data_IF_932300625713
#
_entry.id   IF_932300625713
#
_cell.length_a   1.000
_cell.length_b   1.000
_cell.length_c   1.000
_cell.angle_alpha   90.00
_cell.angle_beta   90.00
_cell.angle_gamma   90.00
#
_symmetry.space_group_name_H-M   'P 1'
#
loop_
_entity.id
_entity.type
_entity.pdbx_description
1 polymer ?
#
# COMPACT_ATOMS: atom_id res chain seq x y z
N UNK A 1 -3.26 1.48 9.91
CA UNK A 1 -3.84 1.96 8.45
C UNK A 1 -2.29 2.67 7.84
N UNK A 2 -2.95 3.30 6.19
CA UNK A 2 -1.55 3.81 5.42
C UNK A 2 -0.71 4.70 6.18
N UNK A 3 -1.17 5.35 7.29
CA UNK A 3 -0.99 6.41 7.94
C UNK A 3 -0.17 5.76 8.69
N UNK A 4 -0.36 4.90 9.84
CA UNK A 4 0.56 4.24 10.76
C UNK A 4 1.74 4.06 9.90
N UNK A 5 1.68 3.00 8.72
CA UNK A 5 2.79 2.63 7.96
C UNK A 5 4.16 3.86 7.89
N UNK A 6 3.35 5.02 7.12
CA UNK A 6 4.36 6.25 6.91
C UNK A 6 4.96 6.69 8.14
N UNK A 7 4.12 6.63 9.51
CA UNK A 7 4.76 7.23 10.62
C UNK A 7 5.69 6.14 10.74
N UNK A 8 5.83 5.09 10.98
CA UNK A 8 6.60 4.29 11.60
C UNK A 8 7.91 4.06 10.64
N UNK A 9 7.56 4.84 9.09
CA UNK A 9 8.96 4.64 7.59
C UNK A 9 10.04 6.48 8.69
N UNK A 10 8.54 7.48 9.00
CA UNK A 10 9.14 8.28 9.52
C UNK A 10 10.23 7.88 11.13
N UNK A 11 10.14 7.15 11.83
CA UNK A 11 10.33 7.19 13.02
C UNK A 11 11.71 6.40 12.82
N UNK A 12 11.69 5.29 11.80
CA UNK A 12 12.75 4.43 10.97
C UNK A 12 14.13 5.38 10.26
N UNK A 13 13.33 6.90 9.85
CA UNK A 13 14.32 7.30 9.44
C UNK A 13 14.41 7.41 7.77
N UNK A 14 13.43 6.87 6.85
CA UNK A 14 13.17 6.52 5.73
C UNK A 14 12.19 7.70 4.97
N UNK A 15 12.35 8.72 5.70
CA UNK A 15 11.26 9.86 4.32
C UNK A 15 12.18 9.97 3.94
N UNK A 16 11.10 10.26 2.44
CA UNK A 16 11.66 10.94 1.60
C UNK A 16 12.73 9.50 0.71
N UNK A 17 12.79 8.14 1.21
CA UNK A 17 13.52 7.39 0.24
C UNK A 17 12.82 6.78 -0.43
N UNK A 18 11.48 6.90 -0.40
CA UNK A 18 10.48 5.63 -1.45
C UNK A 18 9.85 6.69 -2.00
N UNK A 19 9.11 6.45 -3.30
CA UNK A 19 8.31 7.37 -4.30
C UNK A 19 6.76 6.60 -4.43
N UNK A 20 6.40 5.67 -3.92
CA UNK A 20 4.88 4.73 -3.81
C UNK A 20 4.76 4.03 -3.18
N UNK A 21 3.70 4.12 -2.29
CA UNK A 21 3.73 3.59 -1.04
C UNK A 21 1.92 3.04 -1.03
N UNK A 22 1.45 1.46 -1.03
CA UNK A 22 0.41 1.10 -1.54
C UNK A 22 -0.41 0.12 -0.04
N UNK A 23 -0.79 0.62 0.64
CA UNK A 23 -1.58 -0.43 1.44
C UNK A 23 -2.91 -0.92 1.40
N UNK A 24 -3.25 -2.34 0.31
CA UNK A 24 -4.39 -2.29 -0.05
C UNK A 24 -5.49 -2.64 1.37
N UNK A 25 -7.08 -2.34 1.11
CA UNK A 25 -7.77 -2.65 2.10
C UNK A 25 -8.65 -3.04 1.30
N UNK A 26 -9.72 -3.91 2.45
CA UNK A 26 -11.08 -3.96 1.92
C UNK A 26 -12.41 -2.83 2.37
N UNK A 27 -12.61 -2.36 1.15
CA UNK A 27 -13.55 -1.40 0.35
C UNK A 27 -14.63 -1.10 1.68
N UNK A 28 -15.36 -2.55 1.94
CA UNK A 28 -16.20 -2.71 3.24
C UNK A 28 -15.97 -1.95 4.68
N UNK A 29 -15.12 -3.22 4.62
CA UNK A 29 -14.66 -3.34 6.41
C UNK A 29 -13.64 -1.24 7.16
N UNK A 30 -12.71 -1.38 5.40
CA UNK A 30 -11.68 -0.45 5.93
C UNK A 30 -10.45 -1.19 6.25
N UNK A 31 -10.37 -2.44 6.31
CA UNK A 31 -9.40 -3.17 7.19
C UNK A 31 -7.90 -3.79 6.20
N UNK A 32 -7.08 -3.61 6.27
CA UNK A 32 -5.91 -3.34 5.70
C UNK A 32 -6.06 -5.46 5.21
N UNK A 33 -5.43 -5.56 4.07
CA UNK A 33 -5.47 -6.62 3.66
C UNK A 33 -4.52 -7.81 3.94
N UNK A 34 -2.77 -6.91 4.69
CA UNK A 34 -2.11 -7.70 5.21
C UNK A 34 -0.72 -7.68 4.71
N UNK A 35 -0.94 -6.53 3.52
CA UNK A 35 0.26 -6.72 2.88
C UNK A 35 0.59 -5.09 2.20
N UNK A 36 1.61 -4.25 2.05
CA UNK A 36 2.10 -3.12 1.25
C UNK A 36 2.94 -3.62 0.12
N UNK A 37 2.89 -2.54 -1.15
CA UNK A 37 3.78 -2.41 -1.89
C UNK A 37 4.63 -0.90 -1.33
N UNK A 38 5.73 -1.05 -1.52
CA UNK A 38 6.82 0.05 -1.28
C UNK A 38 7.58 0.03 -2.64
N UNK A 39 7.95 1.67 -3.06
CA UNK A 39 8.99 1.78 -4.51
C UNK A 39 10.17 2.53 -3.67
N UNK A 40 11.39 2.01 -3.71
CA UNK A 40 12.52 2.90 -2.93
C UNK A 40 13.25 3.48 -3.99
N UNK A 41 13.69 4.58 -3.64
CA UNK A 41 14.13 6.01 -4.68
C UNK A 41 15.61 5.38 -5.08
N UNK A 42 16.21 4.66 -4.64
CA UNK A 42 17.61 4.13 -3.98
C UNK A 42 17.43 2.30 -3.99
N UNK A 43 18.27 1.87 -4.85
CA UNK A 43 19.14 0.75 -4.33
C UNK A 43 19.78 0.54 -2.97
N UNK A 44 20.21 1.70 -2.20
CA UNK A 44 20.76 1.69 -1.17
C UNK A 44 19.79 1.97 0.14
N UNK A 45 18.50 2.89 -0.29
CA UNK A 45 17.28 2.81 0.73
C UNK A 45 17.21 1.18 1.08
N UNK A 46 16.66 0.17 0.03
CA UNK A 46 16.33 -1.27 0.45
C UNK A 46 16.71 -2.05 1.83
N UNK A 47 18.46 -2.05 2.31
CA UNK A 47 18.83 -2.56 3.01
C UNK A 47 18.21 -2.17 4.81
N UNK A 48 18.13 -0.45 4.89
CA UNK A 48 17.75 0.30 5.59
C UNK A 48 16.12 -0.33 6.12
N UNK A 49 15.25 -0.48 5.01
CA UNK A 49 13.95 -0.34 4.54
C UNK A 49 13.40 -1.93 5.52
N UNK A 50 14.68 -2.96 4.87
CA UNK A 50 14.13 -4.35 5.07
C UNK A 50 14.39 -4.44 6.51
N UNK A 51 15.51 -4.12 6.67
CA UNK A 51 16.32 -4.23 8.55
C UNK A 51 15.13 -3.73 10.13
N UNK A 52 14.30 -2.27 8.98
CA UNK A 52 12.86 -2.21 10.05
C UNK A 52 11.71 -2.60 9.43
N UNK A 53 11.46 -3.94 8.36
CA UNK A 53 10.34 -3.97 8.76
C UNK A 53 10.49 -5.39 8.44
N UNK A 54 11.39 -6.25 8.29
CA UNK A 54 12.05 -7.67 8.37
C UNK A 54 11.89 -8.34 9.93
N UNK A 55 10.34 -9.07 10.27
CA UNK A 55 10.40 -9.66 11.69
C UNK A 55 9.63 -8.53 12.45
N UNK A 56 9.10 -7.01 11.78
CA UNK A 56 8.30 -6.43 12.86
C UNK A 56 6.96 -6.90 13.37
N UNK A 57 6.56 -6.52 14.11
CA UNK A 57 5.62 -7.52 15.31
C UNK A 57 4.92 -5.97 16.04
N UNK A 58 5.19 -5.14 16.06
CA UNK A 58 4.96 -4.21 16.44
C UNK A 58 3.80 -3.34 16.35
N UNK A 59 2.68 -3.76 15.89
CA UNK A 59 1.75 -3.06 15.61
C UNK A 59 0.83 -2.25 16.32
N UNK A 60 0.52 -1.57 15.95
CA UNK A 60 -0.71 -0.31 16.64
C UNK A 60 -1.68 -1.13 17.29
N UNK A 61 -2.40 -2.25 16.42
CA UNK A 61 -3.59 -2.93 16.86
C UNK A 61 -2.75 -4.62 17.36
N UNK A 62 -3.53 -5.00 18.46
CA UNK A 62 -3.12 -6.18 19.09
C UNK A 62 -3.10 -7.00 17.70
N UNK A 63 -1.88 -8.14 17.33
CA UNK A 63 -1.79 -9.11 16.33
C UNK A 63 -1.03 -9.75 16.42
N UNK A 64 -0.75 -11.40 16.36
CA UNK A 64 0.13 -11.84 16.31
C UNK A 64 0.88 -11.93 15.21
N UNK A 65 0.75 -11.17 13.86
CA UNK A 65 1.29 -10.75 12.86
C UNK A 65 2.96 -10.75 12.56
N UNK A 66 3.45 -11.55 11.81
CA UNK A 66 4.94 -10.71 12.21
C UNK A 66 5.44 -10.46 9.91
N UNK A 67 5.89 -9.41 10.08
CA UNK A 67 6.01 -8.75 9.04
C UNK A 67 7.19 -9.57 8.40
N UNK A 68 7.20 -9.55 7.35
CA UNK A 68 8.37 -10.59 6.15
C UNK A 68 8.63 -9.21 4.78
N UNK A 69 9.37 -9.13 4.45
CA UNK A 69 9.71 -8.36 3.61
C UNK A 69 10.15 -9.00 2.59
N UNK A 70 9.85 -9.25 1.07
CA UNK A 70 10.03 -9.77 0.02
C UNK A 70 9.68 -8.81 -1.15
N UNK A 71 10.84 -8.88 -2.85
CA UNK A 71 10.70 -8.29 -3.22
C UNK A 71 9.13 -8.97 -4.21
N UNK A 72 8.84 -7.30 -4.72
CA UNK A 72 7.78 -7.46 -5.85
C UNK A 72 7.81 -8.44 -7.14
N UNK A 73 6.81 -9.24 -6.85
CA UNK A 73 6.73 -10.11 -8.03
C UNK A 73 5.11 -10.13 -9.26
N UNK A 74 5.11 -9.82 -10.32
CA UNK A 74 6.38 -9.77 -11.37
C UNK A 74 6.28 -8.05 -11.51
N UNK A 75 5.75 -7.15 -10.67
CA UNK A 75 6.03 -5.91 -10.95
C UNK A 75 6.96 -5.17 -10.15
N UNK A 76 8.05 -4.14 -10.77
CA UNK A 76 9.18 -3.70 -9.72
C UNK A 76 9.24 -2.04 -10.37
N UNK A 77 9.71 -1.03 -9.98
CA UNK A 77 9.87 -0.15 -9.71
C UNK A 77 8.46 1.05 -10.00
N UNK A 78 9.14 2.42 -10.46
CA UNK A 78 7.77 3.22 -9.95
C UNK A 78 6.93 3.43 -10.95
N UNK A 79 7.43 3.46 -12.45
CA UNK A 79 6.54 3.55 -13.96
C UNK A 79 5.52 2.20 -13.73
N UNK A 80 6.01 0.70 -13.39
CA UNK A 80 5.18 -0.22 -13.92
C UNK A 80 4.28 -0.18 -12.50
N UNK A 81 4.17 0.57 -11.38
CA UNK A 81 3.65 0.72 -10.01
C UNK A 81 2.52 1.57 -10.70
N UNK A 82 2.95 2.84 -11.60
CA UNK A 82 2.08 4.03 -11.69
C UNK A 82 0.95 3.11 -12.80
N UNK A 83 1.69 2.22 -14.08
CA UNK A 83 0.68 1.81 -14.92
C UNK A 83 -0.09 0.95 -14.07
N UNK A 84 0.41 0.08 -13.41
CA UNK A 84 -0.77 -0.99 -12.98
C UNK A 84 -1.95 -0.52 -11.94
N UNK A 85 -1.67 0.55 -11.51
CA UNK A 85 -2.65 0.97 -10.29
C UNK A 85 -3.33 2.65 -11.21
N UNK A 86 -2.95 3.37 -12.21
CA UNK A 86 -3.34 4.51 -12.67
C UNK A 86 -4.84 4.56 -13.10
N UNK A 87 -5.01 2.93 -14.10
CA UNK A 87 -6.21 2.51 -14.63
C UNK A 87 -7.21 1.52 -13.71
N UNK A 88 -6.55 1.27 -12.34
CA UNK A 88 -7.03 0.57 -11.30
C UNK A 88 -8.56 1.16 -10.76
N UNK A 89 -9.44 0.58 -10.71
CA UNK A 89 -11.42 0.55 -9.68
C UNK A 89 -10.56 1.14 -8.34
N UNK A 90 -9.01 0.91 -7.81
CA UNK A 90 -8.95 1.71 -6.64
C UNK A 90 -9.26 3.19 -6.94
N UNK A 91 -8.30 3.80 -8.01
CA UNK A 91 -8.07 4.85 -8.21
C UNK A 91 -9.27 6.00 -8.68
N UNK A 92 -10.74 5.04 -8.63
CA UNK A 92 -11.82 6.13 -8.96
C UNK A 92 -12.29 6.92 -7.66
N UNK A 93 -13.35 8.27 -8.17
CA UNK A 93 -13.41 9.14 -7.45
C UNK A 93 -14.24 9.07 -5.90
N UNK A 94 -15.00 7.82 -5.90
CA UNK A 94 -15.76 7.20 -4.91
C UNK A 94 -14.80 6.49 -4.09
N UNK A 95 -13.47 6.60 -4.27
CA UNK A 95 -12.72 5.69 -3.30
C UNK A 95 -12.04 6.38 -2.25
N UNK A 96 -12.06 6.39 -1.28
CA UNK A 96 -11.54 7.24 0.03
C UNK A 96 -10.00 7.79 -0.31
N UNK A 97 -9.34 8.35 -0.50
CA UNK A 97 -8.22 8.93 -0.52
C UNK A 97 -7.09 8.25 0.35
N UNK A 98 -7.14 7.74 1.13
CA UNK A 98 -6.57 7.19 2.52
C UNK A 98 -6.32 5.34 1.85
N UNK A 99 -7.52 5.24 0.80
CA UNK A 99 -7.58 3.82 0.47
C UNK A 99 -6.25 3.81 -0.54
N UNK A 100 -6.74 4.54 -1.37
CA UNK A 100 -5.67 5.01 -2.87
C UNK A 100 -3.86 4.68 -2.86
N UNK A 101 -3.07 4.11 -3.44
CA UNK A 101 -1.84 4.25 -3.56
C UNK A 101 -1.33 5.91 -3.88
N UNK A 102 -0.03 5.96 -2.91
CA UNK A 102 0.58 7.37 -2.71
C UNK A 102 1.64 7.41 -3.10
N UNK A 103 2.40 8.56 -3.96
CA UNK A 103 3.05 8.69 -4.47
C UNK A 103 4.18 10.03 -3.69
N UNK A 104 5.08 10.20 -4.09
CA UNK A 104 5.71 11.02 -3.35
C UNK A 104 7.32 11.52 -4.17
N UNK A 105 7.17 12.65 -4.60
CA UNK A 105 8.35 13.55 -5.35
C UNK A 105 8.55 14.52 -4.25
N UNK A 106 10.33 14.27 -4.40
CA UNK A 106 11.46 14.93 -3.42
C UNK A 106 10.63 15.01 -1.78
N UNK A 107 10.26 13.77 -1.45
CA UNK A 107 10.07 13.42 -0.23
C UNK A 107 8.36 14.01 0.40
N UNK A 108 7.98 14.36 -0.64
CA UNK A 108 6.55 14.71 -0.39
C UNK A 108 5.85 14.36 -0.96
N UNK A 109 4.45 14.14 -0.67
CA UNK A 109 3.07 13.32 -1.44
C UNK A 109 3.07 14.34 -2.47
N UNK A 110 2.91 13.66 -3.60
CA UNK A 110 2.41 14.30 -5.17
C UNK A 110 0.81 13.67 -5.20
N UNK A 111 0.75 14.35 -6.92
CA UNK A 111 -0.42 13.87 -7.53
C UNK A 111 -0.54 12.80 -8.16
N UNK A 112 -1.21 11.71 -7.88
CA UNK A 112 -1.54 10.27 -8.79
C UNK A 112 -1.46 10.80 -9.75
N UNK A 113 -0.70 9.96 -11.35
CA UNK A 113 -0.54 10.36 -12.55
C UNK A 113 -2.29 10.07 -12.66
N UNK A 114 -2.97 10.99 -13.57
CA UNK A 114 -4.51 10.91 -14.02
C UNK A 114 -4.51 9.19 -14.70
N UNK A 115 -6.03 9.06 -14.61
CA UNK A 115 -5.98 7.94 -15.49
C UNK A 115 -5.83 8.15 -16.92
N UNK A 116 -5.81 7.24 -17.92
CA UNK A 116 -6.05 7.45 -19.22
C UNK A 116 -7.42 6.92 -19.76
N UNK A 117 -8.18 6.20 -18.69
CA UNK A 117 -9.19 5.47 -19.51
C UNK A 117 -10.47 6.12 -18.52
N UNK A 118 -11.79 5.72 -18.60
CA UNK A 118 -12.91 6.24 -17.48
C UNK A 118 -12.54 4.85 -16.62
N UNK A 119 -12.58 5.04 -15.23
CA UNK A 119 -12.80 4.42 -13.91
C UNK A 119 -14.09 3.90 -13.53
N UNK A 120 -14.09 2.54 -13.58
CA UNK A 120 -15.55 2.01 -12.69
C UNK A 120 -15.13 1.81 -11.37
N UNK A 121 -15.87 2.18 -10.93
CA UNK A 121 -16.30 1.75 -9.29
C UNK A 121 -15.78 0.45 -8.56
N UNK A 122 -15.31 0.35 -7.48
CA UNK A 122 -14.28 -1.05 -7.17
C UNK A 122 -15.86 -1.70 -6.72
N UNK A 123 -15.76 -3.07 -7.52
CA UNK A 123 -16.65 -4.04 -7.10
C UNK A 123 -16.47 -4.38 -5.52
N UNK A 124 -18.01 -3.77 -4.56
CA UNK A 124 -17.65 -4.80 -3.62
C UNK A 124 -18.12 -6.44 -2.94
N UNK A 125 -17.49 -7.12 -3.45
CA UNK A 125 -17.70 -8.35 -3.28
C UNK A 125 -18.44 -8.64 -2.08
N UNK A 126 -19.91 -9.25 -2.33
CA UNK A 126 -20.60 -9.76 -1.31
C UNK A 126 -20.62 -11.16 -0.95
N UNK A 127 -19.51 -10.84 0.28
CA UNK A 127 -19.41 -12.34 0.61
C UNK A 127 -20.11 -13.51 0.49
N UNK A 128 -19.95 -14.60 -0.34
CA UNK A 128 -21.37 -15.53 0.42
C UNK A 128 -21.18 -16.03 1.75
N UNK A 129 -22.72 -15.80 2.58
CA UNK A 129 -22.24 -16.16 3.84
C UNK A 129 -21.99 -17.73 4.30
N UNK A 130 -20.71 -18.02 4.90
CA UNK A 130 -20.18 -19.52 4.90
C UNK A 130 -21.73 -20.06 5.80
N UNK A 131 -22.38 -20.41 5.17
CA UNK A 131 -23.25 -21.57 6.12
C UNK A 131 -22.88 -22.04 7.02
N UNK A 132 -23.10 -21.40 8.87
CA UNK A 132 -22.76 -22.11 10.00
C UNK A 132 -23.69 -22.81 10.02
N UNK A 133 -23.59 -24.39 9.34
CA UNK A 133 -23.90 -25.39 9.29
C UNK A 133 -23.45 -26.87 9.76
N UNK A 134 -23.62 -26.92 11.26
CA UNK A 134 -23.44 -28.12 12.02
C UNK A 134 -22.28 -27.48 13.21
#
# INVERSE_FOLDING_TARGET
SCADLLAHFDEEGLAGTYDFVYLPVDFRTGAALGYAFVNMVSPSAVPPLWRALDGFSRWALPSRKVCSVSWSDPHQGFEENIERYRNSPVMHPSVPDSHKPIVFSGGERAEFPASTKTLRAPRVRRHLEEKRGR
#
